data_IF_043012583154
#
_entry.id   IF_043012583154
#
_cell.length_a   1.000
_cell.length_b   1.000
_cell.length_c   1.000
_cell.angle_alpha   90.00
_cell.angle_beta   90.00
_cell.angle_gamma   90.00
#
_symmetry.space_group_name_H-M   'P 1'
#
loop_
_entity.id
_entity.type
_entity.pdbx_description
1 polymer ?
#
# COMPACT_ATOMS: atom_id res chain seq x y z
N UNK A 1 14.54 19.71 -10.81
CA UNK A 1 13.83 18.28 -9.85
C UNK A 1 12.51 19.39 -9.23
N UNK A 2 11.28 18.94 -9.69
CA UNK A 2 10.03 19.82 -8.87
C UNK A 2 9.12 18.81 -8.00
N UNK A 3 10.27 19.49 -7.12
CA UNK A 3 8.83 19.31 -5.84
C UNK A 3 8.68 20.37 -5.42
N UNK A 4 7.22 20.39 -5.35
CA UNK A 4 6.03 21.57 -5.01
C UNK A 4 6.01 21.43 -3.32
N UNK A 5 6.27 21.01 -2.40
CA UNK A 5 6.27 21.13 -0.96
C UNK A 5 7.31 21.05 -0.30
N UNK A 6 8.49 20.71 -1.01
CA UNK A 6 9.71 20.68 0.03
C UNK A 6 10.58 21.46 -0.18
N UNK A 7 11.24 22.50 0.90
CA UNK A 7 12.32 23.29 0.57
C UNK A 7 13.51 22.72 -0.04
N UNK A 8 14.22 24.00 -0.27
CA UNK A 8 15.82 23.89 -1.07
C UNK A 8 16.73 23.17 -0.10
N UNK A 9 16.71 22.14 1.08
CA UNK A 9 17.61 22.13 1.72
C UNK A 9 17.87 20.56 1.74
N UNK A 10 18.92 20.37 2.49
CA UNK A 10 20.22 19.44 1.98
C UNK A 10 19.66 18.17 3.64
N UNK A 11 19.65 17.04 3.41
CA UNK A 11 19.91 15.83 4.64
C UNK A 11 20.92 15.31 3.95
N UNK A 12 21.82 14.38 4.84
CA UNK A 12 23.06 13.63 5.31
C UNK A 12 21.77 11.84 5.11
N UNK A 13 22.26 11.64 3.64
CA UNK A 13 21.71 10.11 3.36
C UNK A 13 22.85 9.22 3.46
N UNK A 14 22.82 7.98 4.57
CA UNK A 14 23.54 7.33 4.77
C UNK A 14 24.00 6.11 2.94
N UNK A 15 24.40 6.24 2.40
CA UNK A 15 24.36 4.92 1.15
C UNK A 15 25.85 3.95 1.35
N UNK A 16 25.50 3.09 1.59
CA UNK A 16 26.38 1.82 1.31
C UNK A 16 26.78 1.34 -0.78
N UNK A 17 28.14 1.60 -0.49
CA UNK A 17 28.99 1.50 -1.54
C UNK A 17 28.98 0.24 -2.40
N UNK A 18 29.41 0.29 -3.98
CA UNK A 18 29.53 -0.87 -4.16
C UNK A 18 30.70 -1.77 -3.53
N UNK A 19 31.80 -1.53 -2.88
CA UNK A 19 32.90 -2.23 -1.81
C UNK A 19 32.35 -2.57 -0.93
N UNK A 20 31.21 -2.21 -0.35
CA UNK A 20 30.53 -1.96 1.04
C UNK A 20 30.80 -1.23 1.91
N UNK A 21 31.39 -0.54 1.41
CA UNK A 21 31.99 0.47 2.16
C UNK A 21 30.25 1.63 2.39
N UNK A 22 30.58 2.69 3.72
CA UNK A 22 29.19 3.30 4.41
C UNK A 22 29.91 4.96 3.77
N UNK A 23 28.91 5.37 3.30
CA UNK A 23 29.32 6.63 3.20
C UNK A 23 27.93 7.71 3.16
N UNK A 24 28.07 9.33 4.17
CA UNK A 24 27.62 10.13 4.19
C UNK A 24 27.69 11.07 2.21
N UNK A 25 26.38 11.02 2.48
CA UNK A 25 26.29 12.34 1.01
C UNK A 25 25.45 12.98 1.16
N UNK A 26 25.22 14.36 1.23
CA UNK A 26 24.23 15.71 1.20
C UNK A 26 23.67 15.24 -0.48
N UNK A 27 22.26 15.29 -0.20
CA UNK A 27 21.51 14.95 -0.64
C UNK A 27 20.24 15.74 -0.14
N UNK A 28 19.66 16.47 -1.42
CA UNK A 28 18.07 16.84 -1.18
C UNK A 28 17.15 16.16 -0.59
N UNK A 29 16.41 16.84 0.48
CA UNK A 29 15.61 16.10 1.00
C UNK A 29 14.22 16.14 0.67
N UNK A 30 14.03 16.64 -0.86
CA UNK A 30 13.12 16.08 -1.46
C UNK A 30 13.20 14.68 -2.32
N UNK A 31 14.54 14.73 -2.65
CA UNK A 31 15.36 13.22 -3.22
C UNK A 31 14.97 12.16 -2.12
N UNK A 32 15.44 12.03 -0.93
CA UNK A 32 15.66 11.65 0.37
C UNK A 32 13.77 10.76 0.50
N UNK A 33 12.80 12.11 0.50
CA UNK A 33 11.43 11.68 0.26
C UNK A 33 10.87 10.87 -0.53
N UNK A 34 11.19 11.64 -1.40
CA UNK A 34 10.84 10.90 -2.96
C UNK A 34 11.46 9.26 -3.20
N UNK A 35 12.98 8.83 -2.61
CA UNK A 35 13.08 7.60 -2.33
C UNK A 35 12.77 6.78 -1.34
N UNK A 36 12.33 7.10 -0.63
CA UNK A 36 11.69 6.99 1.01
C UNK A 36 10.41 6.16 0.51
N UNK A 37 9.42 6.60 -0.13
CA UNK A 37 8.13 6.47 -0.64
C UNK A 37 7.95 6.01 -1.89
N UNK A 38 8.73 6.81 -2.90
CA UNK A 38 8.59 6.00 -4.47
C UNK A 38 9.00 4.16 -4.50
N UNK A 39 10.10 4.42 -3.65
CA UNK A 39 10.97 3.04 -3.76
C UNK A 39 10.01 2.11 -3.25
N UNK A 40 9.19 2.06 -2.44
CA UNK A 40 8.36 0.99 -2.05
C UNK A 40 7.18 0.66 -3.04
N UNK A 41 7.15 1.29 -3.62
CA UNK A 41 6.12 0.25 -5.65
C UNK A 41 6.70 -0.76 -5.71
N UNK A 42 7.77 -0.57 -5.95
CA UNK A 42 9.08 -1.21 -6.58
C UNK A 42 9.43 -2.65 -5.83
N UNK A 43 9.23 -2.13 -4.45
CA UNK A 43 9.42 -3.44 -3.72
C UNK A 43 8.06 -4.17 -3.35
N UNK A 44 7.03 -4.05 -3.21
CA UNK A 44 5.95 -4.41 -3.53
C UNK A 44 5.32 -5.51 -4.77
N UNK A 45 5.73 -4.93 -5.62
CA UNK A 45 6.11 -5.38 -7.08
C UNK A 45 6.57 -6.70 -7.01
N UNK A 46 7.91 -6.27 -6.74
CA UNK A 46 9.31 -7.36 -6.88
C UNK A 46 9.00 -8.43 -5.49
N UNK A 47 8.01 -7.86 -4.30
CA UNK A 47 7.47 -8.93 -3.47
C UNK A 47 6.39 -9.99 -4.07
N UNK A 48 5.71 -9.24 -5.05
CA UNK A 48 4.66 -9.99 -5.90
C UNK A 48 4.82 -10.81 -6.74
N UNK A 49 6.34 -10.32 -7.64
CA UNK A 49 6.76 -10.93 -8.91
C UNK A 49 7.72 -12.22 -8.40
N UNK A 50 7.83 -12.23 -7.30
CA UNK A 50 9.13 -13.10 -6.53
C UNK A 50 8.30 -14.32 -5.93
N UNK A 51 7.32 -14.10 -4.64
CA UNK A 51 6.86 -14.93 -4.26
C UNK A 51 5.68 -15.29 -4.90
N UNK A 52 4.99 -14.61 -5.70
CA UNK A 52 3.74 -15.21 -6.25
C UNK A 52 4.34 -15.79 -7.26
N UNK A 53 5.64 -15.49 -8.24
CA UNK A 53 6.30 -16.87 -8.81
C UNK A 53 6.42 -18.33 -8.25
N UNK A 54 7.01 -18.18 -7.12
CA UNK A 54 6.87 -19.08 -6.18
C UNK A 54 5.92 -20.29 -5.49
N UNK A 55 4.75 -19.62 -5.42
CA UNK A 55 3.88 -20.24 -4.79
C UNK A 55 2.73 -20.75 -6.06
N UNK A 56 2.92 -20.17 -7.28
CA UNK A 56 2.10 -20.46 -8.61
C UNK A 56 2.57 -21.72 -9.28
N UNK A 57 4.58 -21.43 -9.13
CA UNK A 57 4.72 -22.57 -9.49
C UNK A 57 4.85 -24.19 -9.33
N UNK A 58 5.13 -24.14 -7.70
CA UNK A 58 4.76 -25.30 -6.83
C UNK A 58 3.34 -25.65 -6.41
N UNK A 59 2.42 -24.89 -6.92
CA UNK A 59 0.99 -25.24 -6.25
C UNK A 59 0.05 -24.78 -7.55
N UNK A 60 -0.07 -25.46 -8.42
CA UNK A 60 -1.42 -25.18 -9.54
C UNK A 60 -2.60 -24.59 -9.10
N UNK A 61 -2.77 -23.71 -8.04
CA UNK A 61 -3.80 -23.81 -7.78
C UNK A 61 -4.14 -22.15 -8.47
N UNK A 62 -5.18 -22.48 -8.82
CA UNK A 62 -5.74 -21.33 -9.97
C UNK A 62 -5.82 -20.17 -8.76
N UNK A 63 -5.86 -18.99 -9.22
CA UNK A 63 -6.14 -18.14 -9.05
C UNK A 63 -7.44 -17.18 -8.74
N UNK A 64 -8.06 -18.00 -9.05
CA UNK A 64 -9.95 -18.14 -9.48
C UNK A 64 -10.43 -18.43 -7.54
N UNK A 65 -9.13 -19.74 -7.07
CA UNK A 65 -9.69 -19.93 -5.93
C UNK A 65 -9.43 -19.44 -4.48
N UNK A 66 -8.45 -18.32 -5.23
CA UNK A 66 -8.18 -17.17 -3.99
C UNK A 66 -9.45 -15.92 -4.05
N UNK A 67 -9.37 -15.43 -5.55
CA UNK A 67 -10.44 -14.66 -5.34
C UNK A 67 -11.98 -14.67 -5.61
N UNK A 68 -12.61 -15.91 -5.96
CA UNK A 68 -13.95 -16.50 -5.68
C UNK A 68 -14.17 -16.25 -4.41
N UNK A 69 -13.46 -16.71 -3.30
CA UNK A 69 -13.94 -16.75 -1.86
C UNK A 69 -13.40 -15.47 -1.18
N UNK A 70 -12.88 -14.57 -1.65
CA UNK A 70 -12.65 -13.45 -1.20
C UNK A 70 -13.52 -12.25 -1.72
N UNK A 71 -14.07 -12.77 -3.37
CA UNK A 71 -15.19 -11.57 -3.60
C UNK A 71 -16.31 -11.74 -2.74
N UNK A 72 -16.58 -13.45 -2.58
CA UNK A 72 -17.82 -13.64 -1.97
C UNK A 72 -17.97 -12.79 -0.23
N UNK A 73 -17.03 -13.13 0.42
CA UNK A 73 -16.33 -12.61 1.47
C UNK A 73 -16.82 -10.79 1.97
N UNK A 74 -16.12 -10.17 0.69
CA UNK A 74 -16.60 -8.90 0.46
C UNK A 74 -17.94 -8.73 0.44
N UNK A 75 -18.25 -9.37 -1.10
CA UNK A 75 -19.70 -8.93 -0.86
C UNK A 75 -21.01 -9.16 0.25
N UNK A 76 -20.41 -10.55 0.95
CA UNK A 76 -21.09 -10.37 2.54
C UNK A 76 -20.89 -9.52 3.57
N UNK A 77 -19.87 -8.89 3.80
CA UNK A 77 -19.59 -7.71 4.54
C UNK A 77 -20.04 -6.44 4.44
N UNK A 78 -20.43 -6.19 2.78
CA UNK A 78 -20.95 -4.89 2.52
C UNK A 78 -22.61 -4.96 2.47
N UNK A 79 -22.96 -6.31 2.12
CA UNK A 79 -24.54 -6.25 2.75
C UNK A 79 -24.89 -5.94 4.60
N UNK A 80 -24.22 -6.77 5.28
CA UNK A 80 -23.56 -6.62 6.55
C UNK A 80 -24.02 -5.25 6.37
N UNK A 81 -23.14 -4.41 6.45
CA UNK A 81 -22.59 -3.51 6.40
C UNK A 81 -23.94 -2.20 6.10
N UNK A 82 -24.52 -2.36 5.01
CA UNK A 82 -25.42 -2.08 4.44
C UNK A 82 -26.98 -1.70 5.53
N UNK A 83 -27.05 -3.46 5.67
CA UNK A 83 -28.44 -3.73 7.10
C UNK A 83 -27.85 -2.96 8.27
N UNK A 84 -26.89 -2.88 8.75
CA UNK A 84 -26.37 -2.02 9.89
C UNK A 84 -26.54 -0.77 9.66
N UNK A 85 -26.56 0.27 8.83
CA UNK A 85 -26.46 1.50 8.50
C UNK A 85 -28.45 1.82 8.37
N UNK A 86 -28.48 0.77 7.32
CA UNK A 86 -30.36 1.16 7.47
C UNK A 86 -30.90 1.28 8.38
N UNK A 87 -30.38 -0.28 9.67
CA UNK A 87 -30.69 0.23 10.54
C UNK A 87 -30.90 1.35 11.55
N UNK A 88 -29.54 2.06 11.32
CA UNK A 88 -29.17 2.93 11.95
C UNK A 88 -29.96 4.32 11.78
N UNK A 89 -30.05 4.41 10.33
CA UNK A 89 -30.98 5.29 9.70
C UNK A 89 -32.57 5.36 10.00
N UNK A 90 -33.52 4.25 10.76
CA UNK A 90 -34.37 3.65 11.10
C UNK A 90 -34.31 4.37 12.77
N UNK A 91 -33.60 4.73 13.22
CA UNK A 91 -33.60 5.28 14.37
C UNK A 91 -33.38 6.76 14.89
N UNK A 92 -33.84 7.73 13.46
CA UNK A 92 -33.78 8.95 13.46
C UNK A 92 -34.92 8.85 14.45
N UNK A 93 -35.36 10.08 15.73
CA UNK A 93 -36.60 10.41 15.83
C UNK A 93 -36.93 11.21 15.23
N UNK A 94 -38.64 10.36 14.72
CA UNK A 94 -39.53 11.70 14.06
C UNK A 94 -39.47 13.33 15.06
N UNK A 95 -38.66 13.91 14.27
CA UNK A 95 -39.41 15.23 14.76
C UNK A 95 -41.07 15.04 15.23
N UNK A 96 -41.05 15.70 16.15
CA UNK A 96 -42.47 15.85 16.46
C UNK A 96 -42.72 17.58 16.07
N UNK A 97 -44.29 17.39 15.52
CA UNK A 97 -44.56 18.62 14.86
C UNK A 97 -44.18 19.77 15.84
#
# INVERSE_FOLDING_TARGET
MQSNCHEAKYTKAYRTMKDGSKEDFECHVAIEFYNKIMGGVDLEYQMWSTHGYCELKHRKIPLLYFIVPLAKALTASGKRNAHYQHRRGIERPSKTP
#
